data_IF_984737449216
#
_entry.id   IF_984737449216
#
_cell.length_a   1.000
_cell.length_b   1.000
_cell.length_c   1.000
_cell.angle_alpha   90.00
_cell.angle_beta   90.00
_cell.angle_gamma   90.00
#
_symmetry.space_group_name_H-M   'P 1'
#
loop_
_entity.id
_entity.type
_entity.pdbx_description
1 polymer ?
#
# COMPACT_ATOMS: atom_id res chain seq x y z
N UNK A 1 13.40 -7.91 -12.11
CA UNK A 1 11.99 -7.75 -10.98
C UNK A 1 11.27 -9.31 -11.06
N UNK A 2 11.52 -9.72 -10.00
CA UNK A 2 10.55 -11.21 -9.36
C UNK A 2 9.33 -10.63 -9.84
N UNK A 3 8.51 -11.17 -10.72
CA UNK A 3 7.03 -10.92 -11.34
C UNK A 3 6.68 -9.42 -11.49
N UNK A 4 7.03 -9.04 -12.86
CA UNK A 4 6.46 -7.69 -13.34
C UNK A 4 4.69 -7.60 -13.13
N UNK A 5 3.97 -8.94 -13.26
CA UNK A 5 2.71 -8.56 -13.54
C UNK A 5 2.06 -8.09 -12.40
N UNK A 6 2.64 -8.73 -11.34
CA UNK A 6 2.15 -8.03 -9.56
C UNK A 6 2.13 -6.80 -9.75
N UNK A 7 2.90 -5.71 -10.64
CA UNK A 7 2.45 -3.95 -10.48
C UNK A 7 1.47 -3.55 -11.72
N UNK A 8 0.96 -4.34 -12.17
CA UNK A 8 0.04 -4.28 -13.30
C UNK A 8 -1.26 -3.90 -12.98
N UNK A 9 -1.93 -4.14 -11.91
CA UNK A 9 -3.05 -3.87 -11.05
C UNK A 9 -3.36 -3.80 -9.74
N UNK A 10 -4.15 -3.26 -9.28
CA UNK A 10 -3.70 -2.90 -8.24
C UNK A 10 -5.16 -2.73 -7.57
N UNK A 11 -5.77 -2.94 -5.88
CA UNK A 11 -6.74 -2.78 -5.22
C UNK A 11 -7.07 -1.26 -4.96
N UNK A 12 -7.61 -0.70 -5.09
CA UNK A 12 -8.01 1.29 -4.64
C UNK A 12 -9.73 1.55 -3.86
N UNK A 13 -9.23 2.01 -2.99
CA UNK A 13 -10.66 2.60 -2.46
C UNK A 13 -10.44 4.09 -1.89
N UNK A 14 -11.79 4.89 -1.91
CA UNK A 14 -11.54 6.44 -2.16
C UNK A 14 -10.83 6.90 -0.29
N UNK A 15 -11.77 6.03 0.45
CA UNK A 15 -11.17 6.32 1.92
C UNK A 15 -10.59 4.74 2.57
N UNK A 16 -10.90 4.38 2.93
CA UNK A 16 -10.00 3.16 3.44
C UNK A 16 -10.26 1.63 2.78
N UNK A 17 -8.66 1.11 2.70
CA UNK A 17 -8.78 -0.05 2.96
C UNK A 17 -8.20 -1.03 3.95
N UNK A 18 -8.69 -2.12 4.23
CA UNK A 18 -8.08 -2.30 5.55
C UNK A 18 -8.33 -4.03 5.10
N UNK A 19 -6.83 -5.23 5.58
CA UNK A 19 -6.51 -6.72 5.38
C UNK A 19 -6.53 -6.94 6.62
N UNK A 20 -7.48 -8.16 7.00
CA UNK A 20 -6.97 -9.01 8.05
C UNK A 20 -6.75 -10.43 7.94
N UNK A 21 -5.62 -10.38 8.28
CA UNK A 21 -4.94 -12.40 8.24
C UNK A 21 -5.45 -12.60 9.65
N UNK A 22 -6.33 -13.67 9.74
CA UNK A 22 -6.93 -14.08 10.57
C UNK A 22 -6.04 -15.98 10.86
N UNK A 23 -6.59 -16.53 11.73
CA UNK A 23 -5.70 -17.79 11.89
C UNK A 23 -3.99 -17.89 11.98
N UNK A 24 -4.19 -16.69 12.62
CA UNK A 24 -1.99 -16.75 12.32
C UNK A 24 -1.45 -17.09 13.80
N UNK A 25 -0.25 -18.05 13.47
CA UNK A 25 0.32 -17.84 15.24
C UNK A 25 0.50 -17.02 15.60
N UNK A 26 0.39 -16.69 17.14
CA UNK A 26 1.04 -15.75 17.91
C UNK A 26 2.53 -15.66 17.62
N UNK A 27 3.59 -14.44 17.39
CA UNK A 27 4.87 -14.25 17.56
C UNK A 27 5.31 -12.86 15.76
N UNK A 28 6.21 -13.19 15.57
CA UNK A 28 6.46 -11.93 14.44
C UNK A 28 6.71 -12.50 13.13
N UNK A 29 6.11 -11.48 12.49
CA UNK A 29 6.12 -11.64 11.28
C UNK A 29 6.75 -10.25 10.07
N UNK A 30 7.33 -10.81 9.45
CA UNK A 30 7.52 -9.62 8.12
C UNK A 30 6.18 -9.09 7.30
N UNK A 31 5.80 -8.30 7.13
CA UNK A 31 4.67 -8.19 6.35
C UNK A 31 6.01 -6.95 5.41
N UNK A 32 5.25 -7.65 3.91
CA UNK A 32 5.34 -6.66 2.92
C UNK A 32 4.49 -6.14 1.82
N UNK A 33 4.76 -4.87 1.88
CA UNK A 33 3.83 -4.27 1.22
C UNK A 33 4.31 -3.66 -0.42
N UNK A 34 3.36 -4.27 -1.24
CA UNK A 34 3.62 -3.77 -2.72
C UNK A 34 3.31 -3.02 -3.31
N UNK A 35 3.54 -1.77 -3.79
CA UNK A 35 3.44 -0.85 -4.40
C UNK A 35 3.59 -0.37 -6.01
N UNK A 36 2.32 0.34 -6.77
CA UNK A 36 3.13 0.76 -7.93
C UNK A 36 1.96 1.68 -8.46
N UNK A 37 2.11 2.96 -8.61
CA UNK A 37 1.44 3.90 -8.92
C UNK A 37 0.63 3.61 -10.40
N UNK A 38 -0.17 3.25 -10.96
CA UNK A 38 -0.98 2.48 -12.05
C UNK A 38 -2.03 3.50 -12.17
N UNK A 39 -2.24 4.85 -11.88
CA UNK A 39 -3.99 4.90 -12.09
C UNK A 39 -3.09 6.48 -12.69
N UNK A 40 -1.76 6.94 -12.16
CA UNK A 40 -1.74 8.59 -12.55
C UNK A 40 -0.35 8.12 -13.78
N UNK A 41 -0.82 8.66 -14.79
CA UNK A 41 0.83 8.82 -15.61
C UNK A 41 1.77 10.10 -15.39
N UNK A 42 2.17 10.21 -16.12
CA UNK A 42 3.77 11.09 -15.90
C UNK A 42 4.03 11.84 -17.36
N UNK A 43 3.00 11.88 -18.31
CA UNK A 43 2.57 12.01 -19.65
C UNK A 43 2.60 14.25 -19.46
N UNK A 44 1.81 14.74 -20.82
CA UNK A 44 1.50 15.74 -20.63
C UNK A 44 -0.05 16.06 -20.28
N UNK A 45 -0.36 14.96 -19.61
CA UNK A 45 -2.31 14.36 -19.74
C UNK A 45 -2.36 15.38 -18.12
N UNK A 46 -3.86 15.80 -18.36
CA UNK A 46 -4.21 16.32 -16.82
C UNK A 46 -4.04 14.72 -15.94
N UNK A 47 -3.89 13.87 -16.09
CA UNK A 47 -4.10 12.76 -14.79
C UNK A 47 -2.47 13.15 -14.28
N UNK A 48 -1.54 13.42 -14.86
CA UNK A 48 0.23 14.15 -14.27
C UNK A 48 0.00 14.68 -12.80
N UNK A 49 -1.34 15.68 -13.33
CA UNK A 49 -0.95 16.85 -11.85
C UNK A 49 -2.07 15.45 -10.68
N UNK A 50 -2.21 14.77 -10.67
CA UNK A 50 -2.66 13.85 -9.57
C UNK A 50 -1.88 13.75 -8.55
N UNK A 51 -1.66 13.75 -7.36
CA UNK A 51 -1.00 13.07 -6.29
C UNK A 51 -2.29 12.42 -5.12
N UNK A 52 -1.09 11.07 -5.27
CA UNK A 52 -2.01 9.82 -3.94
C UNK A 52 -1.06 10.11 -2.94
N UNK A 53 -1.96 10.29 -1.70
CA UNK A 53 -1.28 10.49 -0.73
C UNK A 53 -2.16 9.93 0.71
N UNK A 54 -1.36 8.62 1.42
CA UNK A 54 -2.42 8.33 2.37
C UNK A 54 -1.63 7.08 3.66
N UNK A 55 -2.04 7.26 4.70
CA UNK A 55 -1.22 6.40 5.83
C UNK A 55 -1.22 5.42 5.38
N UNK A 56 -0.57 4.24 6.25
CA UNK A 56 -0.54 3.05 6.33
C UNK A 56 -0.69 2.53 7.56
N UNK A 57 -0.81 1.78 8.59
CA UNK A 57 -1.20 0.97 9.59
C UNK A 57 -1.16 -0.38 9.90
N UNK A 58 -0.05 -0.70 10.92
CA UNK A 58 -0.33 -1.87 10.76
C UNK A 58 -0.45 -2.14 12.07
N UNK A 59 -1.19 -3.19 12.88
CA UNK A 59 -1.80 -3.26 14.38
C UNK A 59 -1.80 -2.49 14.89
N UNK A 60 -3.23 -1.39 14.39
CA UNK A 60 -3.09 0.15 14.58
C UNK A 60 -1.44 1.39 15.05
N UNK A 61 -1.06 0.95 14.56
CA UNK A 61 0.29 1.64 14.56
C UNK A 61 0.83 2.01 13.51
N UNK A 62 0.34 3.27 13.23
CA UNK A 62 1.13 4.29 11.55
C UNK A 62 2.41 4.61 11.40
N UNK A 63 2.65 3.25 10.18
CA UNK A 63 3.79 3.06 9.94
C UNK A 63 4.45 3.96 8.62
N UNK A 64 3.55 4.49 8.09
CA UNK A 64 3.53 5.60 6.77
C UNK A 64 2.74 6.39 7.30
N UNK A 65 3.40 7.76 7.20
CA UNK A 65 2.27 8.61 7.19
C UNK A 65 2.53 9.87 5.91
N UNK A 66 1.63 10.24 5.24
CA UNK A 66 1.76 10.94 3.97
C UNK A 66 2.35 10.24 3.14
N UNK A 67 2.08 8.96 2.43
CA UNK A 67 2.74 8.39 1.82
C UNK A 67 2.34 8.35 0.41
N UNK A 68 3.61 8.80 -0.91
CA UNK A 68 3.26 8.67 -1.97
C UNK A 68 3.52 8.02 -2.38
N UNK A 69 2.87 7.16 -3.50
CA UNK A 69 3.65 6.24 -3.96
C UNK A 69 5.09 6.77 -5.29
N UNK A 70 4.73 7.59 -6.11
CA UNK A 70 4.65 8.05 -7.06
C UNK A 70 6.52 8.74 -6.55
N UNK A 71 6.71 9.06 -5.69
CA UNK A 71 7.43 10.09 -5.19
C UNK A 71 8.60 9.55 -4.83
N UNK A 72 8.21 8.20 -3.84
CA UNK A 72 8.83 7.24 -3.17
C UNK A 72 9.51 6.55 -4.64
N UNK A 73 9.23 6.07 -5.22
CA UNK A 73 9.59 5.21 -6.53
C UNK A 73 10.36 6.51 -7.52
N UNK A 74 9.87 7.57 -7.43
CA UNK A 74 10.65 8.31 -8.30
C UNK A 74 9.78 8.49 -10.15
N UNK A 75 8.61 8.33 -9.67
CA UNK A 75 8.02 8.27 -10.84
C UNK A 75 6.81 7.03 -10.95
N UNK A 76 5.62 7.60 -11.59
CA UNK A 76 4.57 6.37 -11.85
C UNK A 76 5.18 4.96 -12.52
N UNK A 77 4.28 4.12 -12.28
CA UNK A 77 4.32 2.99 -12.61
C UNK A 77 5.90 1.84 -12.39
N UNK A 78 6.42 2.07 -11.26
CA UNK A 78 7.59 1.76 -10.85
C UNK A 78 7.44 1.19 -9.59
N UNK A 79 8.13 0.31 -9.31
CA UNK A 79 7.78 -1.10 -7.62
C UNK A 79 8.39 -0.52 -6.59
N UNK A 80 7.78 -0.08 -5.64
CA UNK A 80 8.18 -0.08 -4.24
C UNK A 80 7.58 -0.72 -3.66
N UNK A 81 8.43 -1.53 -2.51
CA UNK A 81 8.30 -2.65 -1.55
C UNK A 81 8.31 -1.70 -0.10
N UNK A 82 7.70 -1.77 0.50
CA UNK A 82 8.01 -1.47 2.07
C UNK A 82 8.17 -2.73 2.67
N UNK A 83 8.96 -2.85 4.03
CA UNK A 83 9.19 -3.69 4.54
C UNK A 83 9.13 -3.30 6.38
N UNK A 84 7.99 -4.08 7.05
CA UNK A 84 7.74 -3.83 8.28
C UNK A 84 7.69 -4.93 9.14
N UNK A 85 8.15 -4.81 10.38
CA UNK A 85 8.09 -6.07 11.57
C UNK A 85 6.69 -5.79 11.83
N UNK A 86 5.61 -6.79 12.51
CA UNK A 86 4.56 -6.87 13.20
C UNK A 86 4.44 -8.25 13.79
N UNK A 87 4.24 -7.86 15.18
CA UNK A 87 3.79 -8.88 16.38
C UNK A 87 2.00 -9.47 16.25
N UNK A 88 2.00 -10.67 15.88
CA UNK A 88 0.47 -10.76 16.43
C UNK A 88 0.26 -11.77 17.68
N UNK A 89 -0.73 -11.20 18.31
CA UNK A 89 -1.02 -11.53 19.85
C UNK A 89 -2.48 -12.23 19.92
N UNK A 90 -3.07 -11.90 19.14
CA UNK A 90 -4.42 -12.65 18.87
C UNK A 90 -4.91 -13.50 17.89
N UNK A 91 -3.91 -14.06 17.41
CA UNK A 91 -3.98 -14.59 15.82
C UNK A 91 -4.96 -13.58 14.84
N UNK A 92 -4.50 -12.42 14.73
CA UNK A 92 -5.10 -11.44 13.76
C UNK A 92 -3.86 -10.56 13.71
N UNK A 93 -3.54 -10.23 12.25
CA UNK A 93 -2.85 -9.52 11.56
C UNK A 93 -3.81 -8.26 10.91
N UNK A 94 -4.07 -6.58 11.50
CA UNK A 94 -4.45 -5.65 10.56
C UNK A 94 -3.54 -4.88 9.86
N UNK A 95 -3.85 -4.42 8.78
CA UNK A 95 -2.96 -3.95 7.57
C UNK A 95 -4.14 -2.77 7.44
N UNK A 96 -4.22 -1.70 7.65
CA UNK A 96 -5.45 -0.22 6.98
C UNK A 96 -4.11 0.60 6.41
N UNK A 97 -5.09 1.03 5.18
CA UNK A 97 -4.44 2.13 4.15
C UNK A 97 -5.52 2.83 4.76
N UNK A 98 -5.60 4.22 4.64
CA UNK A 98 -6.31 5.27 5.20
C UNK A 98 -5.75 6.56 4.50
N UNK A 99 -7.10 7.47 3.84
CA UNK A 99 -6.67 8.24 3.18
C UNK A 99 -7.51 9.72 3.84
N UNK A 100 -6.29 10.56 4.58
CA UNK A 100 -6.64 11.00 5.71
C UNK A 100 -6.78 12.94 5.46
N UNK A 101 -7.65 12.66 3.79
CA UNK A 101 -7.80 14.14 3.26
C UNK A 101 -7.02 14.88 2.22
N UNK A 102 -6.12 14.42 1.79
CA UNK A 102 -4.87 14.74 1.35
C UNK A 102 -4.26 14.27 -0.14
N UNK A 103 -3.85 15.36 -1.00
CA UNK A 103 -3.60 14.77 -2.43
C UNK A 103 -5.08 15.36 -2.91
N UNK A 104 -4.96 14.55 -4.64
CA UNK A 104 -5.96 15.44 -5.10
C UNK A 104 -7.47 14.08 -5.72
N UNK A 105 -8.35 14.87 -5.40
CA UNK A 105 -9.93 14.26 -5.21
C UNK A 105 -10.16 14.03 -6.83
N UNK A 106 -10.10 15.06 -7.86
CA UNK A 106 -11.00 15.01 -8.93
C UNK A 106 -10.24 14.19 -10.42
N UNK A 107 -8.88 14.09 -9.93
CA UNK A 107 -8.15 13.33 -10.68
C UNK A 107 -7.86 11.86 -11.07
N UNK A 108 -8.11 11.46 -11.81
CA UNK A 108 -8.24 10.95 -13.20
C UNK A 108 -10.05 11.19 -13.10
N UNK A 109 -10.11 10.68 -12.11
CA UNK A 109 -11.81 10.14 -11.77
C UNK A 109 -12.21 10.59 -10.23
N UNK A 110 -13.21 11.20 -9.98
CA UNK A 110 -13.71 11.04 -8.49
C UNK A 110 -13.51 9.49 -7.96
N UNK A 111 -13.13 9.20 -6.63
CA UNK A 111 -13.22 8.01 -5.71
C UNK A 111 -11.98 7.60 -6.22
N UNK A 112 -11.06 7.97 -7.24
CA UNK A 112 -9.52 7.04 -7.65
C UNK A 112 -8.39 7.41 -6.80
N UNK A 113 -8.85 8.66 -5.82
CA UNK A 113 -7.57 9.12 -5.08
C UNK A 113 -7.56 8.44 -4.05
N UNK A 114 -7.50 7.45 -2.79
CA UNK A 114 -7.72 7.36 -1.92
C UNK A 114 -6.16 6.32 -2.15
N UNK A 115 -6.21 5.12 -0.86
CA UNK A 115 -5.31 4.30 -1.02
C UNK A 115 -5.23 3.25 -2.43
N UNK A 116 -4.22 2.92 -2.60
CA UNK A 116 -3.51 1.83 -3.74
C UNK A 116 -2.46 0.46 -3.38
N UNK A 117 -2.79 -0.06 -3.51
CA UNK A 117 -1.67 -1.82 -2.68
C UNK A 117 -2.51 -2.76 -3.89
N UNK A 118 -0.80 -2.84 -4.39
CA UNK A 118 -0.63 -3.72 -5.42
C UNK A 118 -0.70 -5.06 -5.19
N UNK A 119 -0.03 -5.54 -3.65
CA UNK A 119 -0.05 -6.65 -3.05
C UNK A 119 0.36 -6.91 -1.37
N UNK A 120 0.56 -7.76 -1.31
CA UNK A 120 1.00 -8.01 0.48
C UNK A 120 1.13 -8.96 0.47
N UNK A 121 2.09 -9.53 1.11
CA UNK A 121 2.73 -10.65 1.59
C UNK A 121 3.43 -10.83 3.19
N UNK A 122 3.16 -12.01 3.80
CA UNK A 122 2.95 -12.19 5.09
C UNK A 122 4.28 -12.98 5.83
N UNK A 123 4.76 -13.04 6.12
CA UNK A 123 5.95 -13.99 6.09
C UNK A 123 6.60 -13.96 7.90
N UNK A 124 6.21 -15.21 8.50
CA UNK A 124 6.71 -15.71 9.60
C UNK A 124 8.32 -16.06 9.80
N UNK A 125 8.88 -15.05 10.71
CA UNK A 125 10.16 -15.12 11.02
C UNK A 125 10.91 -16.17 11.68
N UNK A 126 10.36 -17.10 12.03
CA UNK A 126 10.47 -17.79 13.09
C UNK A 126 10.87 -19.24 11.90
N UNK A 127 9.94 -19.17 10.90
CA UNK A 127 10.39 -20.28 9.74
C UNK A 127 11.31 -20.10 8.76
N UNK A 128 12.55 -19.47 8.94
CA UNK A 128 13.59 -19.24 7.22
C UNK A 128 14.35 -20.48 8.12
N UNK A 129 14.04 -21.41 6.84
CA UNK A 129 15.14 -22.58 6.79
C UNK A 129 16.19 -22.10 6.05
#
# INVERSE_FOLDING_TARGET
>A
MPNPQLYTEARLSPISLTYYGFCLGNGDYTVNLHFAETEFTNNKSYRSLGRRIFDVYIQGIKRLKDFNIADEAGGVGKAVIKNFNASVTSGTLEIRFYWAGKGTTGIPLRGVYGPLISAISVNNRKFTL
#
